data_IF_161600139595
#
_entry.id   IF_161600139595
#
_cell.length_a   1.000
_cell.length_b   1.000
_cell.length_c   1.000
_cell.angle_alpha   90.00
_cell.angle_beta   90.00
_cell.angle_gamma   90.00
#
_symmetry.space_group_name_H-M   'P 1'
#
loop_
_entity.id
_entity.type
_entity.pdbx_description
1 polymer ?
#
# COMPACT_ATOMS: atom_id res chain seq x y z
N UNK A 1 11.68 -0.13 20.78
CA UNK A 1 12.34 -0.32 20.04
C UNK A 1 11.42 0.20 18.81
N UNK A 2 11.64 0.80 17.73
CA UNK A 2 10.92 1.41 16.53
C UNK A 2 10.41 -0.03 15.85
N UNK A 3 9.22 0.08 15.06
CA UNK A 3 8.47 -0.83 14.33
C UNK A 3 7.65 -0.27 13.66
N UNK A 4 7.35 -0.78 12.26
CA UNK A 4 6.54 -0.68 11.54
C UNK A 4 5.75 -1.37 10.77
N UNK A 5 4.80 -1.17 10.22
CA UNK A 5 4.16 -2.29 9.48
C UNK A 5 4.52 -2.89 8.36
N UNK A 6 5.25 -2.77 7.53
CA UNK A 6 6.24 -2.89 6.87
C UNK A 6 7.23 -4.23 7.16
N UNK A 7 7.10 -4.42 8.92
CA UNK A 7 8.00 -5.12 9.27
C UNK A 7 7.44 -6.29 10.12
N UNK A 8 6.25 -6.69 10.12
CA UNK A 8 5.18 -7.62 10.54
C UNK A 8 5.56 -8.72 9.35
N UNK A 9 5.23 -9.05 8.44
CA UNK A 9 5.68 -10.02 7.52
C UNK A 9 7.12 -10.71 7.43
N UNK A 10 7.96 -9.91 7.48
CA UNK A 10 9.68 -10.70 7.33
C UNK A 10 9.58 -10.86 9.32
N UNK A 11 8.98 -10.69 9.83
CA UNK A 11 8.78 -10.76 11.03
C UNK A 11 8.07 -12.03 11.48
N UNK A 12 7.13 -12.61 10.59
CA UNK A 12 6.29 -13.65 10.50
C UNK A 12 7.26 -14.68 10.44
N UNK A 13 7.70 -14.35 8.96
CA UNK A 13 8.59 -15.22 8.18
C UNK A 13 9.85 -15.93 9.25
N UNK A 14 10.42 -14.78 10.08
CA UNK A 14 11.81 -15.52 10.47
C UNK A 14 11.33 -15.88 11.62
N UNK A 15 10.04 -15.66 12.35
CA UNK A 15 9.54 -16.78 13.15
C UNK A 15 9.51 -18.40 13.10
N UNK A 16 8.86 -18.09 11.72
CA UNK A 16 8.22 -19.57 11.01
C UNK A 16 9.94 -19.90 10.77
N UNK A 17 10.82 -19.43 10.49
CA UNK A 17 12.12 -19.98 9.91
C UNK A 17 12.60 -19.93 8.67
N UNK A 18 11.38 -19.20 7.99
CA UNK A 18 11.11 -18.91 6.30
C UNK A 18 12.41 -18.08 6.14
N UNK A 19 13.23 -18.15 5.35
CA UNK A 19 14.00 -17.05 4.34
C UNK A 19 12.80 -15.58 4.06
N UNK A 20 13.22 -14.64 4.93
CA UNK A 20 12.88 -13.04 4.19
C UNK A 20 13.58 -12.87 3.09
N UNK A 21 12.35 -12.53 1.81
CA UNK A 21 12.78 -12.52 0.59
C UNK A 21 13.69 -11.18 0.59
N UNK A 22 14.27 -10.60 -0.11
CA UNK A 22 14.39 -9.44 -0.54
C UNK A 22 14.25 -8.10 -1.06
N UNK A 23 13.23 -8.21 -1.53
CA UNK A 23 12.20 -7.82 -2.16
C UNK A 23 11.11 -7.23 -1.16
N UNK A 24 10.90 -7.54 0.26
CA UNK A 24 10.43 -6.68 1.33
C UNK A 24 11.03 -5.58 1.58
N UNK A 25 10.31 -4.53 2.05
CA UNK A 25 11.36 -3.60 2.49
C UNK A 25 11.27 -3.40 3.96
N UNK A 26 10.48 -4.02 4.68
CA UNK A 26 10.31 -4.09 6.20
C UNK A 26 11.69 -5.13 6.84
N UNK A 27 11.83 -4.88 8.20
CA UNK A 27 13.33 -6.21 8.59
C UNK A 27 12.22 -6.45 9.49
N UNK A 28 12.78 -7.63 10.15
CA UNK A 28 12.71 -8.81 11.10
C UNK A 28 12.73 -8.16 12.39
N UNK A 29 12.06 -7.59 13.60
CA UNK A 29 12.39 -7.48 14.42
C UNK A 29 12.14 -8.69 15.66
N UNK A 30 11.50 -9.93 15.09
CA UNK A 30 11.84 -11.52 16.05
C UNK A 30 12.00 -12.52 15.09
N UNK A 31 12.41 -13.46 16.24
CA UNK A 31 12.92 -14.60 15.44
C UNK A 31 14.60 -14.70 15.46
N UNK A 32 14.72 -15.77 14.02
CA UNK A 32 16.33 -15.80 13.86
C UNK A 32 17.00 -15.05 13.02
N UNK A 33 16.20 -14.17 12.30
CA UNK A 33 16.38 -13.01 11.54
C UNK A 33 16.01 -11.93 11.85
N UNK A 34 16.07 -11.29 13.18
CA UNK A 34 16.36 -10.58 13.59
C UNK A 34 17.06 -9.57 13.58
N UNK A 35 16.75 -8.35 12.26
CA UNK A 35 17.44 -7.00 12.06
C UNK A 35 18.06 -6.49 13.63
N UNK A 36 19.02 -5.41 12.92
CA UNK A 36 19.40 -4.22 14.38
C UNK A 36 18.10 -3.29 14.30
N UNK A 37 18.16 -2.48 15.65
CA UNK A 37 17.41 -1.58 15.48
C UNK A 37 17.15 -0.35 14.90
N UNK A 38 16.07 -0.27 13.82
CA UNK A 38 15.74 0.75 13.25
C UNK A 38 16.56 1.91 13.92
N UNK A 39 16.87 3.42 13.36
CA UNK A 39 16.72 4.74 13.45
C UNK A 39 15.74 5.67 13.32
N UNK A 40 14.40 5.14 12.46
CA UNK A 40 13.73 5.76 12.03
C UNK A 40 12.58 4.76 11.29
N UNK A 41 11.14 5.18 11.66
CA UNK A 41 10.06 5.38 10.64
C UNK A 41 9.86 5.63 9.78
N UNK A 42 8.90 5.60 9.21
CA UNK A 42 8.30 6.28 8.20
C UNK A 42 7.12 6.09 7.48
N UNK A 43 6.33 7.08 7.07
CA UNK A 43 4.79 6.85 6.92
C UNK A 43 4.41 7.84 5.43
N UNK A 44 3.20 7.17 4.88
CA UNK A 44 2.88 8.16 3.48
C UNK A 44 1.57 7.88 3.52
N UNK A 45 1.35 8.93 2.90
CA UNK A 45 -0.53 9.14 2.66
C UNK A 45 -0.55 9.43 1.54
N UNK A 46 -1.08 8.75 0.08
CA UNK A 46 -1.54 9.23 -0.93
C UNK A 46 -3.25 9.29 -0.91
N UNK A 47 -3.79 8.81 -1.76
CA UNK A 47 -5.21 8.45 -2.02
C UNK A 47 -5.76 7.67 -0.82
N UNK A 48 -6.70 8.12 -0.43
CA UNK A 48 -8.13 7.30 0.27
C UNK A 48 -9.21 7.71 -0.34
N UNK A 49 -9.88 6.41 -0.34
CA UNK A 49 -11.03 6.99 -1.19
C UNK A 49 -10.84 7.74 -2.60
N UNK A 50 -11.86 8.82 -2.18
CA UNK A 50 -11.93 9.57 -3.85
C UNK A 50 -11.09 11.02 -3.78
N UNK A 51 -10.78 10.78 -2.15
CA UNK A 51 -9.29 11.87 -2.18
C UNK A 51 -8.08 11.50 -1.90
N UNK A 52 -7.38 12.52 -3.15
CA UNK A 52 -6.02 12.33 -3.33
C UNK A 52 -5.06 13.46 -2.25
N UNK A 53 -4.64 13.09 -1.76
CA UNK A 53 -3.07 13.91 -0.99
C UNK A 53 -1.68 13.38 -1.37
N UNK A 54 -0.86 13.86 -0.53
CA UNK A 54 0.61 13.21 -1.01
C UNK A 54 1.31 13.98 0.54
N UNK A 55 1.64 13.11 1.59
CA UNK A 55 2.02 13.02 3.00
C UNK A 55 2.99 12.56 3.39
N UNK A 56 4.27 12.76 3.38
CA UNK A 56 5.11 11.85 3.95
C UNK A 56 5.76 12.42 5.59
N UNK A 57 6.10 10.99 6.28
CA UNK A 57 6.63 11.31 7.79
C UNK A 57 7.74 10.32 8.24
N UNK A 58 8.32 11.27 8.69
CA UNK A 58 9.60 10.32 9.41
C UNK A 58 9.52 10.61 11.25
N UNK A 59 9.29 9.68 11.83
CA UNK A 59 9.71 9.65 13.17
C UNK A 59 11.33 8.80 14.10
N UNK A 60 11.67 9.29 14.61
CA UNK A 60 12.54 8.91 15.34
C UNK A 60 12.02 8.10 16.49
N UNK A 61 10.87 8.15 16.82
CA UNK A 61 10.17 7.95 18.20
C UNK A 61 9.94 8.94 19.37
N UNK A 62 10.80 9.77 19.11
CA UNK A 62 10.25 11.37 19.61
C UNK A 62 10.01 12.27 18.70
N UNK A 63 10.67 12.73 18.21
CA UNK A 63 10.50 13.70 16.68
C UNK A 63 9.83 12.77 15.99
N UNK A 64 8.71 13.39 15.43
CA UNK A 64 7.79 13.48 14.05
C UNK A 64 8.06 14.59 13.36
N UNK A 65 8.60 14.55 12.30
CA UNK A 65 8.83 15.04 10.63
C UNK A 65 7.73 14.69 9.77
N UNK A 66 7.08 15.82 8.76
CA UNK A 66 5.79 15.91 8.30
C UNK A 66 6.38 16.75 7.12
N UNK A 67 6.08 16.42 5.74
CA UNK A 67 6.46 16.54 4.43
C UNK A 67 4.68 16.41 3.87
N UNK A 68 4.16 17.81 3.71
CA UNK A 68 2.80 18.21 2.77
C UNK A 68 3.01 18.45 1.90
N UNK A 69 3.16 17.55 0.31
CA UNK A 69 3.40 18.16 -1.05
C UNK A 69 2.10 18.58 -1.63
N UNK A 70 0.98 18.85 -0.97
CA UNK A 70 -0.18 19.34 -1.59
C UNK A 70 -0.75 19.85 -0.32
N UNK A 71 0.22 21.29 0.17
CA UNK A 71 -0.28 21.95 1.22
C UNK A 71 -1.68 23.12 1.09
N UNK A 72 -2.37 23.11 -0.02
CA UNK A 72 -3.26 23.95 -0.67
C UNK A 72 -4.79 23.32 0.01
N UNK A 73 -4.30 21.66 -0.36
CA UNK A 73 -5.55 20.94 0.67
C UNK A 73 -5.66 21.09 2.03
N UNK A 74 -7.10 20.66 2.28
CA UNK A 74 -7.26 20.69 4.12
C UNK A 74 -6.42 19.59 4.19
N UNK A 75 -6.47 19.53 5.51
CA UNK A 75 -6.26 18.12 6.75
C UNK A 75 -7.65 16.87 6.37
N UNK A 76 -8.82 18.18 6.71
CA UNK A 76 -10.07 17.41 6.79
C UNK A 76 -10.43 17.18 5.20
N UNK A 77 -10.53 15.82 4.43
CA UNK A 77 -11.01 15.48 3.39
C UNK A 77 -12.14 14.94 3.47
N UNK A 78 -13.22 15.07 2.70
CA UNK A 78 -14.63 14.61 2.24
C UNK A 78 -14.62 13.05 1.89
N UNK A 79 -14.49 12.33 2.57
CA UNK A 79 -14.42 11.08 2.63
C UNK A 79 -15.80 10.09 2.96
N UNK A 80 -16.09 9.68 2.18
CA UNK A 80 -17.63 9.46 2.06
C UNK A 80 -17.85 8.27 3.79
N UNK A 81 -16.65 7.40 3.50
CA UNK A 81 -16.83 6.27 4.98
C UNK A 81 -16.29 6.59 6.31
N UNK A 82 -16.03 8.37 6.55
CA UNK A 82 -15.74 9.17 7.53
C UNK A 82 -17.06 9.19 8.50
N UNK A 83 -18.35 9.54 7.52
CA UNK A 83 -19.74 9.60 7.70
C UNK A 83 -20.40 8.83 8.38
N UNK A 84 -19.36 6.85 8.61
CA UNK A 84 -20.34 6.01 9.36
C UNK A 84 -19.87 6.32 10.95
N UNK A 85 -19.14 7.20 10.68
CA UNK A 85 -18.57 7.80 12.67
C UNK A 85 -19.37 8.88 13.03
N UNK A 86 -20.16 8.41 14.14
CA UNK A 86 -21.47 9.26 14.90
C UNK A 86 -20.21 11.02 15.59
N UNK A 87 -18.71 10.06 15.62
CA UNK A 87 -18.11 11.74 16.18
C UNK A 87 -17.63 12.34 15.00
N UNK A 88 -17.31 11.80 13.77
CA UNK A 88 -17.19 12.89 12.78
C UNK A 88 -18.33 13.68 12.17
N UNK A 89 -19.74 13.06 12.13
CA UNK A 89 -21.19 13.66 12.23
C UNK A 89 -21.05 14.85 12.91
N UNK A 90 -20.73 14.75 14.44
CA UNK A 90 -20.95 15.70 15.37
C UNK A 90 -20.13 17.05 14.74
N UNK A 91 -18.60 16.29 14.84
CA UNK A 91 -17.84 17.34 14.78
C UNK A 91 -18.29 18.04 13.36
N UNK A 92 -18.84 17.36 12.14
CA UNK A 92 -19.16 18.39 11.52
C UNK A 92 -20.40 19.14 10.98
N UNK A 93 -21.39 18.94 12.46
CA UNK A 93 -22.19 19.77 12.96
C UNK A 93 -21.72 21.36 13.76
N UNK A 94 -20.73 20.93 14.84
CA UNK A 94 -20.26 22.06 15.89
C UNK A 94 -19.32 22.77 14.39
N UNK A 95 -18.42 22.42 13.42
CA UNK A 95 -18.04 23.38 12.06
C UNK A 95 -19.76 24.06 11.56
N UNK A 96 -19.83 23.51 11.51
CA UNK A 96 -21.60 24.37 10.78
C UNK A 96 -22.52 25.30 11.28
N UNK A 97 -22.11 24.92 12.77
CA UNK A 97 -22.65 25.98 14.01
C UNK A 97 -21.74 26.77 14.34
N UNK A 98 -20.34 26.49 13.79
CA UNK A 98 -19.46 27.68 14.08
C UNK A 98 -18.78 27.58 15.67
N UNK A 99 -19.07 26.16 16.67
CA UNK A 99 -18.70 25.99 17.81
C UNK A 99 -17.83 24.87 17.66
N UNK A 100 -16.61 24.88 17.27
CA UNK A 100 -15.65 24.40 17.16
C UNK A 100 -14.13 24.85 17.69
N UNK A 101 -13.73 24.58 18.82
CA UNK A 101 -12.89 25.06 19.58
C UNK A 101 -11.12 24.86 18.69
N UNK A 102 -10.59 25.66 19.14
CA UNK A 102 -8.92 26.44 18.39
C UNK A 102 -8.79 24.94 17.92
N UNK A 103 -8.73 23.61 18.43
CA UNK A 103 -7.78 22.73 18.08
C UNK A 103 -8.47 21.84 17.26
N UNK A 104 -10.05 21.59 17.27
CA UNK A 104 -11.33 21.03 16.24
C UNK A 104 -11.14 22.02 14.75
N UNK A 105 -10.75 23.41 14.71
CA UNK A 105 -10.88 24.19 13.98
C UNK A 105 -9.43 23.83 12.99
N UNK A 106 -8.13 23.27 13.53
CA UNK A 106 -7.11 23.22 13.06
C UNK A 106 -7.26 22.17 11.74
N UNK A 107 -8.05 20.93 12.04
CA UNK A 107 -8.28 20.05 11.31
C UNK A 107 -9.35 20.44 9.53
N UNK A 108 -9.85 21.59 10.21
CA UNK A 108 -11.02 22.08 9.20
C UNK A 108 -10.35 23.62 8.26
N UNK A 109 -8.83 23.66 8.88
CA UNK A 109 -8.26 24.52 8.22
C UNK A 109 -8.00 24.56 6.52
N UNK A 110 -8.59 25.21 5.53
CA UNK A 110 -8.70 25.09 4.47
C UNK A 110 -7.30 24.88 3.33
N UNK A 111 -6.18 24.91 4.19
CA UNK A 111 -4.80 24.48 3.68
C UNK A 111 -3.89 23.71 4.99
N UNK A 112 -2.60 23.16 4.52
CA UNK A 112 -1.75 22.56 5.30
C UNK A 112 -0.32 23.52 5.55
N UNK A 113 0.36 23.48 7.06
CA UNK A 113 1.70 23.55 6.70
C UNK A 113 2.24 22.64 5.55
N UNK A 114 3.61 23.38 5.08
CA UNK A 114 4.37 22.83 4.04
C UNK A 114 4.97 21.64 4.84
N UNK A 115 5.61 22.06 5.79
CA UNK A 115 6.35 21.44 6.80
C UNK A 115 5.59 21.10 8.66
N UNK A 116 6.00 20.22 8.86
CA UNK A 116 5.75 20.28 10.57
C UNK A 116 6.74 19.30 11.44
N UNK A 117 7.22 20.07 12.17
CA UNK A 117 8.24 19.03 13.62
C UNK A 117 7.27 19.11 14.74
N UNK A 118 7.20 18.15 15.14
CA UNK A 118 6.61 17.49 16.52
C UNK A 118 7.44 16.86 17.43
N UNK A 119 7.89 17.59 18.88
CA UNK A 119 8.25 16.24 20.17
C UNK A 119 7.01 16.05 20.59
N UNK A 120 7.07 14.24 20.40
CA UNK A 120 5.51 13.63 20.69
C UNK A 120 5.51 13.06 22.13
N UNK A 121 6.73 13.74 23.14
CA UNK A 121 7.05 13.07 24.51
C UNK A 121 6.20 14.48 24.92
N UNK A 122 6.49 15.74 24.52
CA UNK A 122 5.67 16.82 25.01
C UNK A 122 4.29 17.29 24.65
N UNK A 123 4.22 17.39 22.84
CA UNK A 123 3.08 17.22 22.25
C UNK A 123 2.46 15.78 21.66
N UNK A 124 1.79 15.01 22.34
CA UNK A 124 1.48 13.89 21.91
C UNK A 124 0.16 13.78 21.04
N UNK A 125 -0.36 14.97 20.78
CA UNK A 125 -1.75 15.71 19.79
C UNK A 125 -0.74 16.61 18.46
N UNK A 126 -0.24 16.73 18.95
CA UNK A 126 0.91 16.84 17.53
C UNK A 126 0.13 18.31 17.59
N UNK A 127 -0.90 19.64 18.22
CA UNK A 127 -0.97 21.22 18.06
C UNK A 127 0.13 21.75 17.60
N UNK A 128 1.38 21.98 18.56
CA UNK A 128 2.59 22.93 17.83
C UNK A 128 3.62 22.26 17.73
N UNK A 129 3.69 22.44 15.88
CA UNK A 129 4.66 22.83 15.36
C UNK A 129 5.60 23.52 15.43
N UNK A 130 7.15 22.63 15.71
CA UNK A 130 8.46 23.22 16.12
C UNK A 130 9.21 23.74 14.81
N UNK A 131 9.01 23.69 13.51
CA UNK A 131 9.58 24.39 12.36
C UNK A 131 9.77 25.29 12.37
N UNK A 132 9.42 26.15 12.91
CA UNK A 132 9.74 27.83 12.99
C UNK A 132 11.04 27.99 14.28
N UNK A 133 10.71 27.51 15.04
CA UNK A 133 11.54 27.02 16.37
C UNK A 133 13.24 27.08 16.24
N UNK A 134 14.07 27.91 16.25
CA UNK A 134 15.46 27.64 15.93
C UNK A 134 16.07 27.03 16.79
N UNK A 135 15.51 26.23 18.08
CA UNK A 135 16.26 25.35 19.18
C UNK A 135 15.94 23.54 18.28
N UNK A 136 15.09 23.74 17.34
CA UNK A 136 15.28 22.61 16.82
C UNK A 136 15.54 22.56 15.64
N UNK A 137 16.57 23.42 14.92
CA UNK A 137 16.82 23.59 13.98
C UNK A 137 17.80 22.83 13.17
N UNK A 138 18.37 21.64 14.09
CA UNK A 138 19.72 20.71 13.88
C UNK A 138 18.56 19.56 13.77
N UNK A 139 17.44 19.32 14.47
CA UNK A 139 16.84 18.12 14.78
C UNK A 139 15.76 18.02 13.15
N UNK A 140 15.15 19.14 13.04
CA UNK A 140 14.42 19.54 11.72
C UNK A 140 15.18 19.09 10.37
N UNK A 141 16.41 19.81 10.35
CA UNK A 141 17.66 18.79 9.06
C UNK A 141 18.16 17.80 9.24
N UNK A 142 18.09 17.17 10.80
CA UNK A 142 18.37 15.72 10.56
C UNK A 142 17.07 15.06 10.40
N UNK A 143 16.02 15.29 10.25
CA UNK A 143 14.66 14.48 10.18
C UNK A 143 14.44 14.63 8.18
N UNK A 144 14.67 15.70 8.18
CA UNK A 144 14.57 16.18 6.32
C UNK A 144 15.64 15.28 5.60
N UNK A 145 16.96 15.52 6.23
CA UNK A 145 17.69 14.58 5.41
C UNK A 145 17.13 12.80 5.60
N UNK A 146 16.76 12.42 6.45
CA UNK A 146 16.25 11.19 6.20
C UNK A 146 15.24 10.88 5.56
N UNK A 147 14.37 12.10 5.69
CA UNK A 147 13.33 11.71 4.56
C UNK A 147 13.41 11.86 3.03
N UNK A 148 14.66 12.58 2.82
CA UNK A 148 15.22 12.69 1.47
C UNK A 148 15.63 11.80 1.14
N UNK A 149 16.58 10.34 2.60
CA UNK A 149 17.28 9.92 2.18
C UNK A 149 16.25 8.16 1.36
N UNK A 150 14.98 8.47 2.32
CA UNK A 150 14.19 7.44 2.11
C UNK A 150 13.47 7.69 0.76
N UNK A 151 12.71 8.80 0.16
CA UNK A 151 12.75 8.52 -1.38
C UNK A 151 13.46 8.43 -2.28
N UNK A 152 15.18 8.54 -1.96
CA UNK A 152 16.08 8.36 -3.10
C UNK A 152 15.76 6.57 -2.71
N UNK A 153 16.17 5.94 -1.90
CA UNK A 153 16.23 5.04 -1.53
C UNK A 153 14.70 3.99 -1.92
N UNK A 154 13.82 4.59 -1.97
CA UNK A 154 12.60 3.86 -2.65
C UNK A 154 11.80 5.10 -3.27
N UNK A 155 11.65 4.36 -4.75
CA UNK A 155 11.23 5.48 -5.56
C UNK A 155 9.41 5.84 -5.07
N UNK A 156 9.02 6.79 -5.36
CA UNK A 156 8.04 7.66 -4.94
C UNK A 156 6.84 7.58 -5.62
N UNK A 157 5.84 6.52 -5.58
CA UNK A 157 4.88 6.63 -6.86
C UNK A 157 3.86 7.45 -6.65
N UNK A 158 3.98 8.31 -5.22
CA UNK A 158 3.14 9.04 -5.18
C UNK A 158 3.30 11.02 -5.63
N UNK A 159 4.84 10.46 -6.65
CA UNK A 159 4.79 11.18 -6.91
C UNK A 159 4.41 11.99 -8.50
N UNK A 160 3.77 10.57 -8.76
CA UNK A 160 3.09 10.12 -10.40
C UNK A 160 1.44 10.70 -10.52
N UNK A 161 1.62 11.02 -11.53
CA UNK A 161 -0.08 11.15 -11.30
C UNK A 161 -0.78 9.90 -11.65
N UNK A 162 -1.34 9.59 -11.43
CA UNK A 162 -1.56 7.85 -10.85
C UNK A 162 -2.75 7.68 -12.26
N UNK A 163 -3.13 8.52 -12.72
CA UNK A 163 -3.50 7.93 -14.23
C UNK A 163 -2.26 7.65 -15.73
N UNK A 164 -1.34 8.23 -15.39
CA UNK A 164 0.46 8.18 -15.63
C UNK A 164 0.21 6.89 -15.34
N UNK A 165 0.57 6.67 -13.94
CA UNK A 165 0.86 5.79 -13.47
C UNK A 165 0.65 3.84 -13.84
N UNK A 166 -0.96 4.17 -13.88
CA UNK A 166 -1.61 3.09 -14.62
C UNK A 166 -1.55 3.34 -16.10
N UNK A 167 -1.20 3.72 -16.88
CA UNK A 167 -1.18 4.13 -18.55
C UNK A 167 0.46 3.38 -18.38
N UNK A 168 1.22 3.69 -17.71
CA UNK A 168 2.86 3.08 -17.83
C UNK A 168 2.61 1.68 -17.34
N UNK A 169 1.73 1.11 -16.50
CA UNK A 169 1.61 -0.15 -16.19
C UNK A 169 0.84 -1.18 -17.17
N UNK A 170 0.29 -0.24 -18.35
CA UNK A 170 -0.72 -0.43 -19.12
C UNK A 170 0.22 -0.68 -20.61
N UNK A 171 1.22 -0.61 -20.32
CA UNK A 171 2.56 -0.02 -21.22
C UNK A 171 2.39 1.00 -22.16
N UNK A 172 1.80 2.19 -21.51
CA UNK A 172 1.38 3.41 -22.65
C UNK A 172 0.01 3.26 -23.48
N UNK A 173 -0.72 2.13 -22.83
CA UNK A 173 -2.22 2.10 -23.34
C UNK A 173 -2.93 2.80 -22.50
N UNK A 174 -4.62 3.22 -23.09
CA UNK A 174 -5.42 3.93 -22.30
C UNK A 174 -6.60 2.96 -22.09
N UNK A 175 -6.41 1.61 -21.95
CA UNK A 175 -7.35 0.55 -21.87
C UNK A 175 -6.86 -0.76 -21.09
N UNK A 176 -7.00 -1.22 -20.27
CA UNK A 176 -6.43 -2.78 -19.59
C UNK A 176 -6.30 -4.09 -20.43
N UNK A 177 -4.63 -4.16 -20.65
CA UNK A 177 -4.32 -4.96 -21.73
C UNK A 177 -5.14 -6.44 -21.13
N UNK A 178 -5.29 -7.29 -21.88
CA UNK A 178 -5.95 -8.20 -21.54
C UNK A 178 -5.03 -9.46 -21.37
N UNK A 179 -5.14 -10.42 -20.58
CA UNK A 179 -4.13 -11.49 -20.03
C UNK A 179 -4.25 -12.58 -21.26
N UNK A 180 -2.73 -12.77 -21.77
CA UNK A 180 -2.59 -13.88 -22.38
C UNK A 180 -3.23 -15.24 -22.35
N UNK A 181 -4.15 -16.09 -22.99
CA UNK A 181 -4.63 -16.97 -23.23
C UNK A 181 -3.38 -18.26 -22.57
N UNK A 182 -4.69 -19.13 -21.90
CA UNK A 182 -3.92 -20.10 -21.01
C UNK A 182 -3.42 -21.31 -22.30
N UNK A 183 -2.15 -21.68 -21.78
CA UNK A 183 -1.72 -22.75 -23.03
C UNK A 183 -1.78 -24.29 -21.72
N UNK A 184 -2.32 -25.50 -22.13
CA UNK A 184 -2.50 -26.05 -21.81
C UNK A 184 -1.55 -27.93 -22.25
N UNK A 185 -1.07 -28.28 -21.22
CA UNK A 185 -0.21 -29.61 -21.82
C UNK A 185 -0.52 -30.84 -21.17
N UNK A 186 -0.63 -31.73 -21.92
CA UNK A 186 -0.83 -33.35 -21.23
C UNK A 186 0.48 -34.11 -20.90
N UNK A 187 1.18 -34.30 -20.40
CA UNK A 187 2.30 -35.41 -20.64
C UNK A 187 2.38 -35.90 -19.30
N UNK A 188 2.41 -37.90 -19.59
CA UNK A 188 2.79 -38.68 -18.13
C UNK A 188 1.28 -38.46 -17.10
N UNK A 189 -0.34 -38.53 -17.88
CA UNK A 189 -1.59 -38.20 -16.70
C UNK A 189 -1.07 -37.27 -16.35
N UNK A 190 -0.50 -36.54 -16.54
CA UNK A 190 -0.83 -34.91 -15.86
C UNK A 190 -1.14 -34.17 -16.42
N UNK A 191 -2.10 -33.24 -16.37
CA UNK A 191 -1.76 -31.81 -16.49
C UNK A 191 -0.76 -30.51 -16.12
N UNK A 192 -0.64 -29.77 -17.40
CA UNK A 192 0.30 -28.71 -17.15
C UNK A 192 -0.14 -27.11 -17.51
N UNK A 193 -0.58 -26.32 -16.91
CA UNK A 193 -1.45 -25.12 -17.76
C UNK A 193 -0.56 -24.26 -17.20
N UNK A 194 -0.54 -22.51 -18.51
CA UNK A 194 0.83 -21.71 -17.67
C UNK A 194 -0.05 -20.66 -18.58
N UNK A 195 0.64 -19.30 -18.92
CA UNK A 195 0.33 -18.02 -19.46
C UNK A 195 1.69 -17.36 -19.92
N UNK A 196 1.40 -16.71 -20.53
CA UNK A 196 2.86 -16.04 -21.13
C UNK A 196 2.69 -14.61 -20.58
N UNK A 197 1.66 -14.22 -19.39
CA UNK A 197 1.68 -12.93 -19.11
C UNK A 197 2.18 -12.99 -17.87
N UNK A 198 3.17 -12.36 -17.32
CA UNK A 198 4.09 -12.40 -16.45
C UNK A 198 3.25 -11.87 -15.13
N UNK A 199 3.25 -12.95 -14.00
CA UNK A 199 2.22 -12.68 -12.81
C UNK A 199 0.76 -12.52 -12.65
N UNK A 200 0.61 -13.28 -14.17
CA UNK A 200 -0.94 -13.76 -13.93
C UNK A 200 -0.97 -15.28 -12.83
N UNK A 201 -1.93 -15.24 -12.29
CA UNK A 201 -2.92 -16.44 -11.72
C UNK A 201 -3.42 -17.30 -12.43
N UNK A 202 -3.41 -18.04 -12.52
CA UNK A 202 -4.21 -19.25 -13.24
C UNK A 202 -5.33 -20.24 -12.37
N UNK A 203 -6.91 -19.85 -12.47
CA UNK A 203 -7.51 -21.15 -12.16
C UNK A 203 -8.33 -21.93 -13.11
N UNK A 204 -8.59 -22.95 -12.21
CA UNK A 204 -8.87 -23.93 -13.11
C UNK A 204 -10.27 -24.55 -12.41
N UNK A 205 -11.05 -25.07 -13.12
CA UNK A 205 -12.15 -25.77 -12.72
C UNK A 205 -12.75 -27.40 -13.67
N UNK A 206 -12.71 -28.62 -12.92
CA UNK A 206 -13.29 -29.79 -13.38
C UNK A 206 -14.68 -29.47 -13.78
N UNK A 207 -15.37 -30.00 -14.84
CA UNK A 207 -16.37 -30.03 -15.22
C UNK A 207 -17.23 -30.67 -14.16
N UNK A 208 -17.02 -31.86 -13.56
CA UNK A 208 -17.65 -31.84 -12.01
C UNK A 208 -17.88 -31.57 -10.78
N UNK A 209 -17.34 -29.97 -11.00
CA UNK A 209 -17.24 -29.38 -10.13
C UNK A 209 -17.77 -27.61 -9.98
N UNK A 210 -18.54 -27.32 -9.49
CA UNK A 210 -18.38 -25.74 -9.34
C UNK A 210 -17.35 -24.80 -8.53
N UNK A 211 -16.53 -25.11 -8.46
CA UNK A 211 -15.83 -24.50 -7.44
C UNK A 211 -14.26 -24.23 -7.84
N UNK A 212 -13.47 -22.64 -8.07
CA UNK A 212 -12.52 -22.84 -9.06
C UNK A 212 -10.75 -23.33 -7.74
N UNK A 213 -10.30 -23.55 -8.89
CA UNK A 213 -9.15 -23.93 -7.73
C UNK A 213 -7.67 -22.94 -8.31
N UNK A 214 -7.13 -22.75 -7.54
CA UNK A 214 -5.37 -22.14 -7.92
C UNK A 214 -4.88 -23.33 -8.80
N UNK A 215 -4.56 -22.93 -9.69
CA UNK A 215 -3.25 -23.75 -10.10
C UNK A 215 -1.63 -23.42 -9.97
N UNK A 216 -1.28 -23.94 -9.27
CA UNK A 216 0.21 -24.30 -8.41
C UNK A 216 1.04 -25.00 -9.13
N UNK A 217 1.31 -26.10 -9.48
CA UNK A 217 1.78 -27.14 -10.36
C UNK A 217 0.78 -28.20 -11.08
N UNK A 218 1.53 -28.62 -11.36
CA UNK A 218 0.42 -30.48 -12.14
C UNK A 218 -0.08 -31.25 -11.59
N UNK A 219 -1.19 -31.72 -12.12
CA UNK A 219 -1.73 -32.34 -11.55
C UNK A 219 -2.40 -33.71 -12.04
N UNK A 220 -2.88 -34.91 -11.26
CA UNK A 220 -3.38 -36.24 -12.11
C UNK A 220 -4.11 -35.53 -13.08
N UNK A 221 -4.58 -36.08 -14.05
CA UNK A 221 -6.08 -35.99 -14.57
C UNK A 221 -5.84 -37.41 -15.66
N UNK A 222 -8.13 -37.83 -15.63
CA UNK A 222 -8.96 -38.72 -15.89
C UNK A 222 -8.71 -38.41 -17.63
N UNK A 223 -8.80 -39.64 -17.98
CA UNK A 223 -9.16 -39.58 -19.50
C UNK A 223 -10.52 -39.19 -19.49
N UNK A 224 -11.43 -38.37 -20.07
CA UNK A 224 -12.84 -37.96 -19.89
C UNK A 224 -13.01 -36.80 -19.24
N UNK A 225 -12.09 -36.53 -18.43
CA UNK A 225 -12.61 -35.30 -17.90
C UNK A 225 -12.62 -34.00 -18.55
N UNK A 226 -13.15 -32.83 -18.09
CA UNK A 226 -13.32 -31.79 -19.23
C UNK A 226 -12.32 -30.56 -18.14
N UNK A 227 -12.25 -29.91 -18.28
CA UNK A 227 -11.58 -28.71 -17.80
C UNK A 227 -12.04 -27.02 -17.95
N UNK A 228 -12.06 -26.73 -17.40
CA UNK A 228 -12.12 -25.05 -17.48
C UNK A 228 -11.30 -23.91 -17.18
N UNK A 229 -10.24 -23.44 -17.86
CA UNK A 229 -9.42 -22.73 -16.84
C UNK A 229 -9.26 -21.33 -17.51
N UNK A 230 -8.78 -20.61 -17.02
CA UNK A 230 -8.34 -18.93 -17.13
C UNK A 230 -7.26 -18.98 -16.92
N UNK A 231 -6.76 -17.26 -17.33
CA UNK A 231 -5.74 -16.69 -16.43
C UNK A 231 -6.01 -15.22 -15.92
N UNK A 232 -5.51 -14.42 -14.74
CA UNK A 232 -5.94 -13.61 -14.02
C UNK A 232 -4.93 -12.68 -14.28
N UNK A 233 -4.06 -11.57 -14.60
CA UNK A 233 -3.14 -10.54 -14.08
C UNK A 233 -3.64 -9.27 -13.09
N UNK A 234 -3.60 -9.16 -12.14
CA UNK A 234 -4.53 -8.03 -11.43
C UNK A 234 -4.71 -6.73 -12.36
N UNK A 235 -4.87 -5.85 -12.50
CA UNK A 235 -5.03 -4.91 -13.42
C UNK A 235 -4.94 -4.91 -14.97
N UNK A 236 -5.03 -5.88 -15.28
CA UNK A 236 -5.41 -6.56 -16.70
C UNK A 236 -6.89 -7.13 -17.16
N UNK A 237 -7.40 -7.25 -17.78
CA UNK A 237 -8.71 -7.91 -18.12
C UNK A 237 -8.05 -9.31 -18.43
N UNK A 238 -9.17 -10.28 -17.89
CA UNK A 238 -9.17 -11.76 -17.19
C UNK A 238 -8.75 -12.48 -19.14
N UNK A 239 -7.87 -12.96 -19.11
CA UNK A 239 -8.21 -14.23 -19.92
C UNK A 239 -9.55 -14.69 -21.09
N UNK A 240 -9.69 -15.05 -21.98
CA UNK A 240 -10.99 -15.72 -22.20
C UNK A 240 -10.64 -17.48 -21.53
N UNK A 241 -11.81 -17.99 -21.24
CA UNK A 241 -12.11 -19.38 -20.27
C UNK A 241 -11.63 -20.38 -21.65
N UNK A 242 -10.69 -21.29 -21.39
CA UNK A 242 -10.69 -22.71 -22.15
C UNK A 242 -11.66 -23.33 -21.52
N UNK A 243 -12.09 -23.94 -22.27
CA UNK A 243 -12.60 -25.89 -21.79
C UNK A 243 -11.83 -26.59 -22.88
N UNK A 244 -11.30 -27.35 -22.10
CA UNK A 244 -10.49 -28.55 -22.99
C UNK A 244 -11.02 -29.90 -22.46
N UNK A 245 -11.11 -30.83 -23.25
CA UNK A 245 -11.56 -32.05 -23.21
C UNK A 245 -10.72 -33.39 -23.67
N UNK A 246 -10.05 -34.01 -22.66
CA UNK A 246 -9.38 -34.61 -23.37
C UNK A 246 -9.65 -36.55 -22.92
#
# INVERSE_FOLDING_TARGET
ELVSFVDFAPTVLSLAGVEVPKSMQGQAFLGSQKAETRKYIYAARDRMDSEYDRVRAVSDGRFKYIRNYMPEKPNYQNIQYRLNNPLMIHLLELKEAGKLDTNQARWFAKSKPVEELYDTDVDPYEFNSLVEDPEYAEKLTELRAAHEQWLLDYPDLGAMNEQEMVKNWWGGKDTPPVTEATQISFSEGKVSISSATKGASIGYRKSTSDTWSVYQKPFDWIAGDSLYVNAHRIGYEPSEKVMVVN
#
